data_IF_547452363158
#
_entry.id   IF_547452363158
#
_cell.length_a   1.000
_cell.length_b   1.000
_cell.length_c   1.000
_cell.angle_alpha   90.00
_cell.angle_beta   90.00
_cell.angle_gamma   90.00
#
_symmetry.space_group_name_H-M   'P 1'
#
loop_
_entity.id
_entity.type
_entity.pdbx_description
1 polymer ?
#
# COMPACT_ATOMS: atom_id res chain seq x y z
N UNK A 1 -1.75 1.43 63.06
CA UNK A 1 -1.69 0.00 63.46
C UNK A 1 -2.37 -1.17 62.49
N UNK A 2 -1.97 -1.75 61.36
CA UNK A 2 -2.17 -2.39 60.56
C UNK A 2 -2.36 -3.99 60.98
N UNK A 3 -3.94 -4.15 61.44
CA UNK A 3 -3.93 -5.85 62.15
C UNK A 3 -2.69 -6.68 60.89
N UNK A 4 -1.96 -7.39 61.44
CA UNK A 4 -1.24 -8.20 60.40
C UNK A 4 -1.82 -9.79 60.75
N UNK A 5 -2.94 -10.26 60.07
CA UNK A 5 -4.04 -11.16 59.93
C UNK A 5 -3.95 -11.82 58.77
N UNK A 6 -2.90 -12.99 59.11
CA UNK A 6 -3.17 -14.32 58.15
C UNK A 6 -2.11 -14.28 56.83
N UNK A 7 -1.05 -14.61 56.99
CA UNK A 7 0.15 -15.28 55.78
C UNK A 7 -0.57 -15.55 54.73
N UNK A 8 -1.66 -16.65 54.91
CA UNK A 8 -1.99 -16.88 53.69
C UNK A 8 -2.92 -16.12 53.08
N UNK A 9 -3.90 -14.67 53.59
CA UNK A 9 -4.11 -13.83 52.96
C UNK A 9 -3.08 -12.82 52.03
N UNK A 10 -2.32 -13.27 52.39
CA UNK A 10 -1.19 -11.66 51.90
C UNK A 10 -0.47 -12.53 50.98
N UNK A 11 -0.43 -13.81 50.94
CA UNK A 11 -0.25 -14.89 49.75
C UNK A 11 -0.90 -14.74 48.47
N UNK A 12 -2.36 -15.02 48.46
CA UNK A 12 -3.45 -14.93 47.72
C UNK A 12 -3.70 -13.18 47.48
N UNK A 13 -3.31 -12.31 48.22
CA UNK A 13 -3.18 -10.85 47.53
C UNK A 13 -2.41 -11.09 46.56
N UNK A 14 -1.03 -11.33 47.01
CA UNK A 14 0.00 -11.43 46.22
C UNK A 14 0.13 -11.83 44.94
N UNK A 15 -0.86 -13.23 44.51
CA UNK A 15 -1.10 -14.19 43.52
C UNK A 15 -1.97 -13.42 42.68
N UNK A 16 -2.97 -12.48 43.17
CA UNK A 16 -4.38 -11.77 42.54
C UNK A 16 -3.18 -10.84 41.38
N UNK A 17 -2.52 -10.20 42.33
CA UNK A 17 -1.89 -9.20 41.70
C UNK A 17 -0.94 -9.54 40.79
N UNK A 18 -0.01 -10.68 40.92
CA UNK A 18 0.33 -10.87 40.05
C UNK A 18 0.00 -11.64 38.92
N UNK A 19 -1.35 -11.96 39.38
CA UNK A 19 -2.21 -12.44 37.81
C UNK A 19 -2.77 -11.30 37.16
N UNK A 20 -3.44 -9.91 38.15
CA UNK A 20 -3.64 -9.02 36.95
C UNK A 20 -2.56 -8.20 35.96
N UNK A 21 -1.22 -8.15 37.09
CA UNK A 21 0.03 -7.83 36.33
C UNK A 21 0.63 -8.48 34.86
N UNK A 22 0.12 -10.28 35.44
CA UNK A 22 0.51 -10.88 33.72
C UNK A 22 -0.52 -10.50 32.81
N UNK A 23 -2.18 -10.64 33.29
CA UNK A 23 -2.91 -10.27 32.48
C UNK A 23 -2.94 -9.59 31.75
N UNK A 24 -2.84 -8.26 32.54
CA UNK A 24 -2.49 -7.02 31.25
C UNK A 24 -1.18 -6.81 30.45
N UNK A 25 -0.19 -7.75 30.87
CA UNK A 25 1.10 -7.71 30.29
C UNK A 25 0.68 -8.50 29.19
N UNK A 26 0.01 -9.45 29.28
CA UNK A 26 -0.16 -10.45 28.40
C UNK A 26 -1.63 -9.27 27.56
N UNK A 27 -2.10 -8.90 27.87
CA UNK A 27 -2.82 -7.63 26.72
C UNK A 27 -2.16 -6.94 26.05
N UNK A 28 -1.19 -6.31 26.70
CA UNK A 28 -0.57 -5.32 26.26
C UNK A 28 0.62 -5.99 25.27
N UNK A 29 0.59 -7.43 25.09
CA UNK A 29 1.87 -7.83 24.84
C UNK A 29 1.13 -8.45 22.97
N UNK A 30 0.08 -8.45 23.09
CA UNK A 30 -0.71 -8.56 21.94
C UNK A 30 -0.53 -7.45 20.94
N UNK A 31 -0.26 -6.37 20.93
CA UNK A 31 -0.46 -5.43 20.32
C UNK A 31 1.12 -4.86 19.92
N UNK A 32 1.83 -5.10 21.09
CA UNK A 32 3.39 -5.44 21.37
C UNK A 32 4.02 -6.76 20.44
N UNK A 33 3.17 -7.67 19.84
CA UNK A 33 3.60 -8.78 18.59
C UNK A 33 3.14 -8.89 17.79
N UNK A 34 1.81 -8.64 17.45
CA UNK A 34 1.29 -8.54 16.30
C UNK A 34 1.58 -7.13 15.29
N UNK A 35 2.69 -6.98 14.27
CA UNK A 35 3.02 -6.03 13.59
C UNK A 35 1.95 -5.67 12.91
N UNK A 36 2.27 -5.09 11.66
CA UNK A 36 1.11 -4.65 10.64
C UNK A 36 1.76 -5.54 9.67
N UNK A 37 -0.08 -5.85 9.17
CA UNK A 37 -0.08 -6.94 7.63
C UNK A 37 -0.35 -6.49 6.29
N UNK A 38 0.42 -6.76 5.50
CA UNK A 38 0.04 -6.44 4.22
C UNK A 38 -0.22 -7.52 3.63
N UNK A 39 -1.61 -6.80 3.06
CA UNK A 39 -2.23 -8.39 1.78
C UNK A 39 -2.49 -7.79 0.82
N UNK A 40 -1.87 -7.61 -0.57
CA UNK A 40 -2.40 -7.53 -2.23
C UNK A 40 -2.86 -8.31 -3.07
N UNK A 41 -3.58 -7.17 -3.25
CA UNK A 41 -4.99 -8.81 -4.39
C UNK A 41 -4.00 -8.33 -5.94
N UNK A 42 -2.88 -8.07 -6.14
CA UNK A 42 -2.76 -7.88 -7.39
C UNK A 42 -1.98 -9.11 -7.81
N UNK A 43 -2.28 -9.57 -8.57
CA UNK A 43 -2.11 -11.11 -9.86
C UNK A 43 -2.15 -10.73 -10.89
N UNK A 44 -0.69 -9.70 -11.28
CA UNK A 44 -0.58 -9.56 -12.39
C UNK A 44 0.94 -9.57 -13.39
N UNK A 45 1.09 -10.77 -13.74
CA UNK A 45 2.72 -11.03 -14.20
C UNK A 45 2.67 -10.56 -15.96
N UNK A 46 1.87 -9.94 -16.51
CA UNK A 46 2.04 -9.06 -17.80
C UNK A 46 0.80 -7.84 -18.03
N UNK A 47 1.75 -6.93 -18.20
CA UNK A 47 0.43 -5.81 -18.61
C UNK A 47 1.27 -5.64 -19.77
N UNK A 48 0.04 -4.88 -20.63
CA UNK A 48 -0.02 -4.03 -21.94
C UNK A 48 -0.26 -2.95 -21.99
N UNK A 49 -1.05 -2.20 -21.19
CA UNK A 49 -1.08 -0.81 -20.35
C UNK A 49 0.49 0.23 -19.67
N UNK A 50 0.54 0.33 -19.61
CA UNK A 50 1.42 1.27 -19.08
C UNK A 50 0.83 2.12 -17.30
N UNK A 51 -0.08 2.30 -17.11
CA UNK A 51 -1.06 2.67 -16.62
C UNK A 51 -1.76 1.45 -15.76
N UNK A 52 -1.34 1.18 -14.07
CA UNK A 52 -1.70 0.35 -13.17
C UNK A 52 -2.49 0.78 -12.21
N UNK A 53 -3.67 0.23 -11.53
CA UNK A 53 -3.91 0.80 -10.38
C UNK A 53 -3.34 -0.56 -9.37
N UNK A 54 -2.65 -0.33 -8.34
CA UNK A 54 -2.28 -0.99 -7.01
C UNK A 54 -3.52 -0.87 -5.48
N UNK A 55 -3.74 -2.15 -6.04
CA UNK A 55 -4.55 -2.41 -5.00
C UNK A 55 -4.36 -3.16 -3.71
N UNK A 56 -4.83 -3.00 -2.38
CA UNK A 56 -4.61 -4.18 -1.64
C UNK A 56 -5.44 -3.65 0.02
N UNK A 57 -4.99 -4.62 0.98
CA UNK A 57 -5.22 -4.15 2.38
C UNK A 57 -4.16 -4.18 3.16
N UNK A 58 -3.65 -3.17 4.23
CA UNK A 58 -3.38 -3.00 5.04
C UNK A 58 -3.66 -2.54 6.93
N UNK A 59 -3.50 -4.23 7.38
CA UNK A 59 -4.09 -3.70 8.57
C UNK A 59 -3.27 -3.48 9.97
N UNK A 60 -3.39 -2.98 10.89
CA UNK A 60 -2.93 -2.47 12.29
C UNK A 60 -1.01 -1.11 11.38
N UNK A 61 -1.52 -0.39 10.87
CA UNK A 61 -1.06 0.40 10.37
C UNK A 61 -1.22 1.92 10.93
N UNK A 62 -0.21 2.32 11.32
CA UNK A 62 -0.25 4.00 11.40
C UNK A 62 0.62 5.21 9.89
N UNK A 63 1.03 4.49 9.51
CA UNK A 63 1.30 4.74 7.73
C UNK A 63 1.59 3.56 6.81
N UNK A 64 1.28 4.03 5.12
CA UNK A 64 2.03 2.98 4.21
C UNK A 64 3.08 3.96 3.51
N UNK A 65 3.54 3.25 2.78
CA UNK A 65 4.52 4.41 1.70
C UNK A 65 4.73 2.77 0.43
N UNK A 66 4.43 3.73 -0.78
CA UNK A 66 4.60 2.70 -1.96
C UNK A 66 6.29 3.36 -2.58
N UNK A 67 7.29 2.84 -2.74
CA UNK A 67 8.70 3.34 -3.29
C UNK A 67 8.85 4.46 -2.60
N UNK A 68 8.99 4.56 -1.18
CA UNK A 68 9.31 5.81 0.10
C UNK A 68 8.25 6.58 -0.13
N UNK A 69 7.33 6.35 -1.09
CA UNK A 69 6.27 7.60 -1.29
C UNK A 69 5.14 7.41 -0.05
N UNK A 70 4.61 8.00 0.65
CA UNK A 70 3.13 8.22 1.74
C UNK A 70 2.21 8.01 0.50
N UNK A 71 1.36 6.79 0.92
CA UNK A 71 0.08 6.78 0.26
C UNK A 71 -1.15 6.57 1.13
N UNK A 72 -1.88 7.04 0.64
CA UNK A 72 -2.95 7.07 2.00
C UNK A 72 -4.53 5.66 2.00
N UNK A 73 -4.66 5.43 3.07
CA UNK A 73 -5.08 4.38 3.45
C UNK A 73 -6.67 4.60 3.90
N UNK A 74 -7.62 3.47 3.27
CA UNK A 74 -9.13 3.76 3.75
C UNK A 74 -8.85 3.17 5.58
N UNK A 75 -10.43 3.86 6.27
CA UNK A 75 -10.36 3.39 7.78
C UNK A 75 -10.60 1.52 7.62
N UNK A 76 -11.47 0.94 6.39
CA UNK A 76 -11.31 -0.45 6.62
C UNK A 76 -9.98 -1.11 6.21
N UNK A 77 -8.95 -0.19 6.10
CA UNK A 77 -7.70 -0.47 5.40
C UNK A 77 -7.52 -0.49 4.27
N UNK A 78 -8.35 -0.38 3.31
CA UNK A 78 -8.02 -0.63 1.90
C UNK A 78 -7.30 0.75 0.98
N UNK A 79 -6.62 -0.26 0.57
CA UNK A 79 -5.36 1.40 -0.75
C UNK A 79 -5.70 1.16 -1.99
N UNK A 80 -5.31 2.12 -2.72
CA UNK A 80 -5.80 2.12 -4.10
C UNK A 80 -4.68 3.21 -4.69
N UNK A 81 -3.53 2.92 -5.30
CA UNK A 81 -2.60 3.99 -6.01
C UNK A 81 -2.46 3.97 -6.83
N UNK A 82 -2.68 4.90 -7.97
CA UNK A 82 -2.30 4.69 -9.52
C UNK A 82 -0.56 4.36 -9.64
N UNK A 83 -0.36 3.69 -10.61
CA UNK A 83 1.34 3.51 -10.76
C UNK A 83 1.47 3.37 -12.11
N UNK A 84 2.72 4.40 -12.43
CA UNK A 84 3.08 4.60 -14.26
C UNK A 84 4.21 2.84 -13.87
N UNK A 85 4.10 2.15 -14.84
CA UNK A 85 4.93 1.35 -15.39
C UNK A 85 6.31 2.07 -16.68
N UNK A 86 7.26 1.50 -16.26
CA UNK A 86 8.56 1.94 -17.36
C UNK A 86 8.26 0.47 -18.26
N UNK A 87 8.86 0.10 -19.20
CA UNK A 87 8.99 -0.45 -20.22
C UNK A 87 10.15 -1.65 -19.53
N UNK A 88 9.33 -3.31 -19.66
CA UNK A 88 10.44 -4.22 -18.74
C UNK A 88 9.82 -4.32 -17.07
N UNK A 89 11.07 -4.66 -16.68
CA UNK A 89 10.54 -5.18 -15.30
C UNK A 89 10.42 -3.94 -14.26
N UNK A 90 9.23 -3.85 -13.35
CA UNK A 90 9.16 -2.94 -12.70
C UNK A 90 9.40 -3.65 -11.12
N UNK A 91 9.57 -3.14 -9.89
CA UNK A 91 9.24 -3.80 -8.62
C UNK A 91 9.17 -2.52 -7.89
N UNK A 92 8.12 -2.38 -7.64
CA UNK A 92 7.10 -2.00 -6.22
C UNK A 92 7.31 -2.05 -5.21
N UNK A 93 8.05 -1.23 -3.73
CA UNK A 93 8.20 -1.80 -2.84
C UNK A 93 6.79 -1.18 -1.69
N UNK A 94 5.88 -1.89 -1.42
CA UNK A 94 4.96 -1.28 0.39
C UNK A 94 6.01 -1.24 1.28
N UNK A 95 5.63 -0.36 1.90
CA UNK A 95 6.50 -0.15 3.40
C UNK A 95 5.28 0.22 4.61
N UNK A 96 5.21 -0.82 5.41
CA UNK A 96 3.94 -0.27 6.33
C UNK A 96 4.67 -0.26 7.82
N UNK A 97 4.14 0.94 8.21
CA UNK A 97 4.20 1.00 9.04
C UNK A 97 3.40 1.36 10.59
N UNK A 98 3.76 0.47 11.86
CA UNK A 98 2.76 0.44 12.57
C UNK A 98 2.90 1.82 13.54
N UNK A 99 2.03 2.27 15.26
CA UNK A 99 2.27 3.01 15.83
C UNK A 99 2.92 2.87 16.83
N UNK A 100 3.56 1.77 16.91
CA UNK A 100 4.99 1.28 18.00
C UNK A 100 6.73 0.93 17.19
N UNK A 101 6.13 2.03 15.80
CA UNK A 101 7.34 1.87 15.02
C UNK A 101 7.97 0.49 14.35
N UNK A 102 7.08 -0.66 14.51
CA UNK A 102 7.40 -2.09 13.48
C UNK A 102 6.95 -1.35 11.88
N UNK A 103 7.95 -2.03 11.58
CA UNK A 103 7.51 -2.14 9.66
C UNK A 103 8.09 -3.53 9.37
N UNK A 104 6.89 -3.36 8.03
CA UNK A 104 6.38 -4.52 6.95
C UNK A 104 6.75 -4.18 5.60
N UNK A 105 7.44 -4.80 5.04
CA UNK A 105 7.69 -4.77 3.65
C UNK A 105 7.05 -5.27 2.99
N UNK A 106 6.64 -4.87 1.93
CA UNK A 106 6.00 -6.27 0.67
C UNK A 106 6.62 -5.98 -0.88
N UNK A 107 7.51 -6.68 -1.68
CA UNK A 107 7.73 -6.31 -2.69
C UNK A 107 6.42 -6.71 -3.59
N UNK A 108 6.29 -6.15 -5.32
CA UNK A 108 5.28 -6.78 -6.25
C UNK A 108 6.32 -6.44 -7.08
N UNK A 109 6.31 -6.98 -7.69
CA UNK A 109 7.19 -7.29 -9.18
C UNK A 109 6.15 -7.54 -10.45
N UNK A 110 6.06 -7.00 -11.40
CA UNK A 110 5.49 -6.75 -13.05
C UNK A 110 6.34 -6.37 -13.97
N UNK A 111 6.24 -6.99 -14.98
CA UNK A 111 6.85 -7.24 -16.12
C UNK A 111 5.46 -6.40 -16.99
N UNK A 112 6.13 -5.07 -17.83
CA UNK A 112 5.17 -4.22 -18.53
C UNK A 112 5.98 -4.20 -20.38
N UNK A 113 5.39 -5.27 -21.17
CA UNK A 113 5.37 -5.16 -22.40
C UNK A 113 4.77 -4.69 -23.54
N UNK A 114 4.88 -3.16 -23.72
CA UNK A 114 4.62 -2.40 -24.39
C UNK A 114 4.77 -3.04 -25.48
N UNK A 115 3.02 -3.29 -26.26
CA UNK A 115 2.86 -3.40 -27.68
C UNK A 115 2.59 -2.17 -27.92
N UNK A 116 3.67 -1.67 -28.81
CA UNK A 116 3.37 -0.45 -29.70
C UNK A 116 2.85 -0.91 -30.57
N UNK A 117 1.52 -1.33 -30.76
CA UNK A 117 0.60 -1.03 -31.73
C UNK A 117 0.76 0.12 -32.63
N UNK A 118 1.61 -0.11 -33.98
CA UNK A 118 1.55 1.49 -34.86
C UNK A 118 0.38 2.14 -34.97
N UNK A 119 0.16 2.99 -34.28
CA UNK A 119 -0.50 4.10 -34.31
C UNK A 119 -1.02 4.05 -35.84
N UNK A 120 -1.97 3.57 -36.48
CA UNK A 120 -2.40 3.52 -38.16
C UNK A 120 -2.86 5.05 -38.21
N UNK A 121 -1.32 5.94 -37.99
CA UNK A 121 -1.90 7.57 -38.31
C UNK A 121 -3.26 7.37 -39.90
N UNK A 122 -4.16 7.29 -39.28
CA UNK A 122 -4.52 8.06 -40.57
C UNK A 122 -5.14 9.04 -40.74
N UNK A 123 -4.70 9.93 -40.53
CA UNK A 123 -4.12 11.59 -41.12
C UNK A 123 -3.87 11.59 -42.15
N UNK A 124 -4.76 11.51 -43.55
CA UNK A 124 -4.71 12.15 -44.77
C UNK A 124 -3.99 13.36 -44.72
N UNK A 125 -2.82 12.97 -45.18
CA UNK A 125 -1.96 14.38 -44.79
C UNK A 125 -2.76 15.55 -45.39
N UNK A 126 -2.44 16.67 -45.00
CA UNK A 126 -3.15 18.07 -45.90
C UNK A 126 -2.44 18.18 -47.00
N UNK A 127 -3.50 17.56 -48.69
CA UNK A 127 -3.80 17.70 -49.14
C UNK A 127 -3.00 19.56 -49.89
N UNK A 128 -2.12 19.55 -50.54
CA UNK A 128 -1.64 20.77 -50.55
C UNK A 128 -2.67 21.02 -51.96
N UNK A 129 -3.91 21.62 -51.91
CA UNK A 129 -4.91 21.80 -52.96
C UNK A 129 -4.45 23.36 -52.73
N UNK A 130 -3.43 23.33 -53.81
CA UNK A 130 -2.51 24.88 -54.68
C UNK A 130 -4.07 25.17 -55.48
N UNK A 131 -5.26 26.09 -54.42
CA UNK A 131 -5.88 26.74 -55.66
C UNK A 131 -6.96 27.58 -54.67
N UNK A 132 -5.39 29.01 -55.04
CA UNK A 132 -5.99 30.53 -54.96
C UNK A 132 -5.93 31.33 -56.35
N UNK A 133 -7.30 31.41 -56.67
CA UNK A 133 -7.57 32.16 -57.67
C UNK A 133 -6.59 32.87 -58.21
N UNK A 134 -6.35 33.19 -59.72
CA UNK A 134 -5.84 34.26 -60.48
C UNK A 134 -6.82 35.04 -60.53
N UNK A 135 -7.31 36.06 -60.76
CA UNK A 135 -8.38 36.77 -61.22
C UNK A 135 -7.55 37.48 -62.96
N UNK A 136 -7.83 37.19 -63.97
CA UNK A 136 -7.32 37.91 -65.24
C UNK A 136 -8.48 38.93 -65.59
N UNK A 137 -7.74 40.25 -65.51
CA UNK A 137 -9.08 41.08 -65.79
C UNK A 137 -8.18 41.70 -67.41
N UNK A 138 -9.20 41.88 -68.12
CA UNK A 138 -9.10 43.24 -69.64
C UNK A 138 -9.07 41.74 -70.38
#
# INVERSE_FOLDING_TARGET
>A
MLPYRDSRLTYVALGIFFLIVLGYAYYEAQGLLFGPKISVTSQVSEVHDPYVLIKGRADRIASLSMNGKMISVTESGAFEEPYLLAPGYNRIVLDAQDKYGRKRSRSIEIVYTSSEQPREDNTPAPEETASSTEPVAQ
#
